data_IF_047449506189
#
_entry.id   IF_047449506189
#
_cell.length_a   1.000
_cell.length_b   1.000
_cell.length_c   1.000
_cell.angle_alpha   90.00
_cell.angle_beta   90.00
_cell.angle_gamma   90.00
#
_symmetry.space_group_name_H-M   'P 1'
#
loop_
_entity.id
_entity.type
_entity.pdbx_description
1 polymer ?
#
# COMPACT_ATOMS: atom_id res chain seq x y z
N UNK A 1 29.19 8.66 -4.55
CA UNK A 1 29.31 8.72 -2.95
C UNK A 1 29.12 7.25 -2.30
N UNK A 2 29.93 6.85 -1.32
CA UNK A 2 29.67 5.22 -1.57
C UNK A 2 29.00 5.94 0.28
N UNK A 3 28.11 5.87 0.58
CA UNK A 3 27.40 5.64 2.04
C UNK A 3 27.70 4.51 2.75
N UNK A 4 29.03 3.91 3.13
CA UNK A 4 29.37 3.22 4.20
C UNK A 4 28.54 3.36 5.78
N UNK A 5 27.49 2.53 5.77
CA UNK A 5 27.09 2.09 7.16
C UNK A 5 28.15 2.47 8.27
N UNK A 6 28.22 3.16 9.35
CA UNK A 6 29.40 3.13 10.12
C UNK A 6 28.64 2.29 11.51
N UNK A 7 29.23 1.19 11.84
CA UNK A 7 29.21 0.46 12.74
C UNK A 7 28.76 0.81 14.31
N UNK A 8 28.13 2.25 14.70
CA UNK A 8 28.01 3.01 15.77
C UNK A 8 26.63 2.23 16.12
N UNK A 9 25.56 1.50 15.87
CA UNK A 9 24.63 1.21 15.97
C UNK A 9 23.44 2.33 15.58
N UNK A 10 24.12 3.78 15.45
CA UNK A 10 23.22 4.82 14.70
C UNK A 10 22.91 4.53 13.38
N UNK A 11 23.50 3.99 12.59
CA UNK A 11 23.10 3.47 11.24
C UNK A 11 22.12 2.53 10.99
N UNK A 12 21.78 1.45 12.12
CA UNK A 12 20.27 0.97 12.21
C UNK A 12 19.24 1.71 12.46
N UNK A 13 19.47 2.70 13.55
CA UNK A 13 18.34 3.12 13.60
C UNK A 13 17.82 3.90 12.60
N UNK A 14 18.77 4.13 11.85
CA UNK A 14 18.76 5.51 10.69
C UNK A 14 18.50 4.59 9.19
N UNK A 15 18.93 3.24 9.20
CA UNK A 15 18.25 2.39 8.03
C UNK A 15 16.84 2.11 8.55
N UNK A 16 16.45 2.05 9.72
CA UNK A 16 14.68 1.64 10.17
C UNK A 16 13.96 2.63 10.11
N UNK A 17 14.34 3.71 10.32
CA UNK A 17 13.47 4.91 10.18
C UNK A 17 13.33 5.18 8.60
N UNK A 18 14.75 4.72 7.91
CA UNK A 18 14.26 5.48 6.21
C UNK A 18 13.18 4.15 5.81
N UNK A 19 13.55 2.74 6.17
CA UNK A 19 12.28 2.02 5.75
C UNK A 19 11.35 1.82 6.15
N UNK A 20 10.70 2.56 7.31
CA UNK A 20 9.36 2.97 8.02
C UNK A 20 9.01 4.16 7.32
N UNK A 21 9.61 5.25 6.50
CA UNK A 21 9.22 6.37 6.11
C UNK A 21 8.77 5.82 4.29
N UNK A 22 9.42 4.89 4.26
CA UNK A 22 9.20 4.30 2.41
C UNK A 22 10.25 3.13 2.67
N UNK A 23 8.72 2.22 1.84
CA UNK A 23 8.66 0.68 1.45
C UNK A 23 9.91 0.18 0.48
N UNK A 24 11.05 -0.55 0.74
CA UNK A 24 12.50 0.00 -0.03
C UNK A 24 13.30 0.31 -0.17
N UNK A 25 13.29 1.97 0.54
CA UNK A 25 14.15 2.96 0.77
C UNK A 25 15.49 2.60 1.73
N UNK A 26 15.04 1.91 2.24
CA UNK A 26 15.95 0.97 3.64
C UNK A 26 17.02 0.31 2.47
N UNK A 27 16.58 -0.78 1.83
CA UNK A 27 17.10 -1.55 0.94
C UNK A 27 18.08 -0.87 -0.08
N UNK A 28 17.35 -0.62 -0.74
CA UNK A 28 18.41 0.71 -1.91
C UNK A 28 19.21 0.86 -1.87
N UNK A 29 19.26 2.25 -0.39
CA UNK A 29 20.38 2.93 0.02
C UNK A 29 21.11 2.59 0.87
N UNK A 30 20.90 1.62 1.45
CA UNK A 30 21.95 0.84 2.41
C UNK A 30 22.33 -0.23 2.34
N UNK A 31 21.39 -1.31 2.49
CA UNK A 31 21.59 -2.96 1.91
C UNK A 31 22.13 -3.41 0.84
N UNK A 32 22.09 -2.23 -0.26
CA UNK A 32 22.43 -2.30 -1.77
C UNK A 32 21.49 -3.87 -2.37
N UNK A 33 20.52 -4.11 -1.64
CA UNK A 33 19.85 -4.83 -2.77
C UNK A 33 18.71 -4.15 -3.43
N UNK A 34 19.29 -4.25 -4.80
CA UNK A 34 18.57 -3.38 -5.50
C UNK A 34 17.44 -4.01 -5.97
N UNK A 35 16.92 -5.05 -6.25
CA UNK A 35 16.09 -6.22 -6.76
C UNK A 35 14.91 -5.97 -5.44
N UNK A 36 15.27 -6.27 -4.82
CA UNK A 36 14.38 -6.05 -2.99
C UNK A 36 13.76 -4.47 -3.08
N UNK A 37 14.75 -4.14 -2.99
CA UNK A 37 14.37 -2.36 -2.79
C UNK A 37 13.65 -2.00 -3.82
N UNK A 38 13.66 -1.84 -5.03
CA UNK A 38 13.24 -1.32 -6.32
C UNK A 38 11.30 -2.36 -6.20
N UNK A 39 11.24 -3.33 -6.14
CA UNK A 39 9.90 -4.37 -5.87
C UNK A 39 9.26 -3.41 -5.02
N UNK A 40 9.91 -3.50 -3.89
CA UNK A 40 9.09 -3.04 -2.68
C UNK A 40 8.83 -1.56 -3.15
N UNK A 41 9.54 -0.64 -3.06
CA UNK A 41 9.49 0.71 -3.64
C UNK A 41 8.32 0.86 -4.95
N UNK A 42 8.70 -0.03 -5.72
CA UNK A 42 7.21 -0.22 -7.02
C UNK A 42 6.07 -0.79 -6.42
N UNK A 43 5.78 -1.53 -5.35
CA UNK A 43 4.47 -1.74 -4.79
C UNK A 43 4.04 -0.51 -4.10
N UNK A 44 4.77 0.37 -3.51
CA UNK A 44 4.37 1.19 -2.62
C UNK A 44 3.68 2.94 -3.45
N UNK A 45 4.75 2.78 -4.59
CA UNK A 45 4.32 3.70 -5.82
C UNK A 45 3.16 3.55 -5.99
N UNK A 46 2.78 2.36 -6.56
CA UNK A 46 1.41 1.60 -6.96
C UNK A 46 0.36 1.97 -6.42
N UNK A 47 0.50 1.51 -4.57
CA UNK A 47 -0.65 1.75 -4.11
C UNK A 47 -0.38 3.59 -3.85
N UNK A 48 0.19 4.33 -4.01
CA UNK A 48 -0.09 5.61 -3.50
C UNK A 48 -0.70 5.74 -4.92
N UNK A 49 -0.57 5.13 -6.49
CA UNK A 49 -1.10 5.94 -7.29
C UNK A 49 -2.80 5.08 -7.13
N UNK A 50 -3.16 4.46 -6.71
CA UNK A 50 -4.22 3.68 -6.84
C UNK A 50 -4.95 4.35 -5.26
N UNK A 51 -4.40 5.09 -4.44
CA UNK A 51 -4.85 5.63 -3.17
C UNK A 51 -6.22 6.52 -3.55
N UNK A 52 -6.77 7.26 -4.43
CA UNK A 52 -7.72 8.13 -4.90
C UNK A 52 -9.37 6.53 -5.17
N UNK A 53 -9.17 5.32 -5.52
CA UNK A 53 -9.90 4.81 -6.40
C UNK A 53 -10.35 3.96 -4.70
N UNK A 54 -9.19 3.31 -3.83
CA UNK A 54 -9.25 2.73 -2.40
C UNK A 54 -10.15 3.94 -1.43
N UNK A 55 -9.91 5.16 -1.67
CA UNK A 55 -11.17 5.45 -1.00
C UNK A 55 -11.95 5.81 -1.59
N UNK A 56 -12.27 6.27 -2.54
CA UNK A 56 -13.35 5.68 -3.30
C UNK A 56 -13.96 4.88 -3.53
N UNK A 57 -13.59 3.50 -3.24
CA UNK A 57 -13.99 2.01 -2.96
C UNK A 57 -14.71 1.62 -1.64
N UNK A 58 -13.89 2.36 -0.59
CA UNK A 58 -13.84 2.07 0.81
C UNK A 58 -14.85 2.86 1.39
N UNK A 59 -15.24 4.02 0.58
CA UNK A 59 -16.61 4.96 0.80
C UNK A 59 -17.99 4.37 0.24
N UNK A 60 -17.94 3.89 -0.73
CA UNK A 60 -18.69 3.19 -1.54
C UNK A 60 -19.31 2.02 -1.01
N UNK A 61 -18.31 1.41 -0.06
CA UNK A 61 -19.00 0.41 0.79
C UNK A 61 -19.60 0.78 1.65
N UNK A 62 -19.53 1.76 2.47
CA UNK A 62 -19.89 2.20 3.53
C UNK A 62 -21.02 2.82 3.29
N UNK A 63 -21.34 3.47 2.14
CA UNK A 63 -22.61 4.55 1.67
C UNK A 63 -23.36 3.20 0.65
N UNK A 64 -23.07 2.52 0.44
CA UNK A 64 -23.60 1.68 -0.37
C UNK A 64 -23.70 1.73 -1.94
N UNK A 65 -23.78 2.93 -2.30
CA UNK A 65 -23.29 3.64 -3.34
C UNK A 65 -24.19 5.01 -3.04
N UNK A 66 -24.73 6.09 -4.53
CA UNK A 66 -25.65 6.71 -4.55
C UNK A 66 -26.67 6.14 -4.59
N UNK A 67 -27.81 6.05 -4.20
CA UNK A 67 -29.10 6.06 -4.78
C UNK A 67 -29.06 6.98 -6.63
N UNK A 68 -29.49 5.87 -7.92
CA UNK A 68 -29.60 6.30 -8.58
C UNK A 68 -31.10 6.07 -9.12
N UNK A 69 -32.00 6.89 -8.92
CA UNK A 69 -33.23 6.63 -8.77
C UNK A 69 -34.05 6.49 -10.16
N UNK A 70 -33.27 7.64 -10.98
CA UNK A 70 -33.74 7.83 -12.52
C UNK A 70 -33.45 6.60 -13.55
N UNK A 71 -32.71 5.34 -12.78
CA UNK A 71 -32.60 4.17 -13.42
C UNK A 71 -33.64 3.10 -13.57
N UNK A 72 -34.12 2.38 -14.12
CA UNK A 72 -34.86 1.52 -14.35
C UNK A 72 -34.00 0.18 -12.97
N UNK A 73 -34.76 -0.29 -12.77
CA UNK A 73 -34.34 -1.41 -11.45
C UNK A 73 -33.96 -2.58 -11.82
N UNK A 74 -33.54 -2.56 -13.02
CA UNK A 74 -32.58 -3.67 -13.81
C UNK A 74 -31.45 -3.07 -13.79
N UNK A 75 -31.40 -1.90 -13.52
CA UNK A 75 -29.81 -1.30 -13.89
C UNK A 75 -28.95 -0.63 -12.54
N UNK A 76 -30.08 -0.82 -11.35
CA UNK A 76 -29.56 -0.71 -10.32
C UNK A 76 -28.42 -1.57 -9.76
N UNK A 77 -27.58 -0.55 -9.13
CA UNK A 77 -26.20 -0.97 -8.93
C UNK A 77 -26.38 -2.13 -7.23
N UNK A 78 -26.84 -3.46 -7.72
CA UNK A 78 -27.21 -4.23 -7.10
C UNK A 78 -26.20 -3.96 -5.37
N UNK A 79 -26.20 -3.32 -4.27
CA UNK A 79 -25.64 -3.27 -3.39
C UNK A 79 -24.02 -4.16 -3.03
N UNK A 80 -25.05 -5.36 -3.41
CA UNK A 80 -23.73 -6.63 -2.53
C UNK A 80 -22.72 -6.17 -3.80
N UNK A 81 -22.60 -6.11 -4.74
CA UNK A 81 -21.47 -5.95 -5.66
C UNK A 81 -20.35 -4.92 -5.30
N UNK A 82 -21.25 -3.84 -4.92
CA UNK A 82 -20.41 -2.30 -4.08
C UNK A 82 -19.88 -3.02 -2.82
N UNK A 83 -20.25 -3.68 -2.44
CA UNK A 83 -19.93 -4.42 -0.89
C UNK A 83 -18.59 -5.46 -1.33
N UNK A 84 -18.87 -5.98 -2.04
CA UNK A 84 -17.75 -7.13 -2.56
C UNK A 84 -16.60 -6.15 -3.16
N UNK A 85 -16.80 -5.79 -4.20
CA UNK A 85 -15.93 -4.57 -4.39
C UNK A 85 -15.02 -3.89 -3.44
N UNK A 86 -15.81 -3.47 -2.08
CA UNK A 86 -15.26 -2.91 -0.92
C UNK A 86 -14.37 -3.63 0.01
N UNK A 87 -14.96 -5.04 0.22
CA UNK A 87 -14.17 -6.10 0.45
C UNK A 87 -12.63 -6.63 0.28
N UNK A 88 -13.16 -6.95 -1.00
CA UNK A 88 -11.50 -7.33 -1.61
C UNK A 88 -10.85 -5.87 -1.92
N UNK A 89 -11.27 -4.59 -1.78
CA UNK A 89 -9.91 -3.43 -1.64
C UNK A 89 -9.73 -3.88 -0.37
N UNK A 90 -10.38 -3.95 0.48
CA UNK A 90 -9.94 -4.26 2.56
C UNK A 90 -8.80 -5.19 2.13
N UNK A 91 -8.94 -6.36 1.51
CA UNK A 91 -8.58 -7.65 1.92
C UNK A 91 -6.97 -7.64 1.02
N UNK A 92 -7.04 -7.04 -0.09
CA UNK A 92 -5.66 -6.25 -0.61
C UNK A 92 -4.93 -4.97 0.54
N UNK A 93 -5.91 -3.90 1.24
CA UNK A 93 -5.13 -3.34 1.75
C UNK A 93 -4.24 -4.40 2.81
N UNK A 94 -4.93 -5.47 3.65
CA UNK A 94 -4.27 -6.24 4.52
C UNK A 94 -3.04 -6.89 4.11
N UNK A 95 -3.34 -7.45 2.90
CA UNK A 95 -2.11 -7.54 2.23
C UNK A 95 -0.97 -7.09 2.17
N UNK A 96 -1.50 -5.51 1.65
CA UNK A 96 -0.43 -4.60 1.65
C UNK A 96 0.18 -4.24 2.79
N UNK A 97 -0.30 -4.40 3.84
CA UNK A 97 0.18 -3.87 5.38
C UNK A 97 1.39 -5.21 5.68
N UNK A 98 0.77 -6.49 5.52
CA UNK A 98 1.30 -7.41 5.89
C UNK A 98 3.10 -7.99 5.23
N UNK A 99 2.78 -6.77 3.92
CA UNK A 99 4.10 -7.06 2.72
C UNK A 99 4.97 -5.96 3.39
N UNK A 100 4.14 -5.15 4.12
CA UNK A 100 5.12 -3.53 4.86
C UNK A 100 5.76 -4.28 5.50
N UNK A 101 5.48 -4.84 6.37
CA UNK A 101 5.91 -5.56 7.95
C UNK A 101 7.00 -6.51 7.38
N UNK A 102 6.91 -7.44 6.38
CA UNK A 102 7.92 -7.93 5.86
C UNK A 102 9.12 -7.08 5.48
N UNK A 103 8.76 -6.06 4.70
CA UNK A 103 9.66 -4.95 4.38
C UNK A 103 10.45 -4.47 4.93
N UNK A 104 9.75 -3.93 6.09
CA UNK A 104 10.43 -3.12 7.26
C UNK A 104 11.39 -4.24 8.24
N UNK A 105 10.69 -5.48 8.18
CA UNK A 105 11.53 -6.68 9.30
C UNK A 105 12.70 -6.84 8.26
N UNK A 106 12.83 -7.51 6.97
CA UNK A 106 13.82 -7.76 6.13
C UNK A 106 14.65 -6.46 6.39
N UNK A 107 14.55 -5.33 6.31
CA UNK A 107 15.89 -4.46 6.06
C UNK A 107 16.32 -4.13 7.38
#
# INVERSE_FOLDING_TARGET
MSIRLREDGSSAKKLLFTSILFMGLGHLIYLKQYIKGILYAGIEIGMLWMLPNIITKLSNMITLGTPKPDLPVKLRDHSIFMLIDGVMMVALLFLFVIIYIISVRSA
#
